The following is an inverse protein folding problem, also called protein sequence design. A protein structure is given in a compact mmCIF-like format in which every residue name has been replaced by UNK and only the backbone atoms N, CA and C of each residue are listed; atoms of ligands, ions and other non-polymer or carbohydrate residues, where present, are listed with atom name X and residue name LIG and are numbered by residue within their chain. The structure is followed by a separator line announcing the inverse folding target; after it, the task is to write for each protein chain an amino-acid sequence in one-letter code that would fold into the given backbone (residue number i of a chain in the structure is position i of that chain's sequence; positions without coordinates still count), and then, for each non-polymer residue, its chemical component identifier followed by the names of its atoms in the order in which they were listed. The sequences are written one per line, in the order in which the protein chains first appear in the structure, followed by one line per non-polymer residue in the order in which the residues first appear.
data_IF_350104437953
#
_entry.id   IF_350104437953
#
_cell.length_a   1.000
_cell.length_b   1.000
_cell.length_c   1.000
_cell.angle_alpha   90.00
_cell.angle_beta   90.00
_cell.angle_gamma   90.00
#
_symmetry.space_group_name_H-M   'P 1'
#
loop_
_entity.id
_entity.type
_entity.pdbx_description
1 polymer ?
#
# COMPACT_ATOMS: atom_id res chain seq x y z
N UNK A 1 -3.08 -7.05 15.23
CA UNK A 1 -1.82 -6.49 14.35
C UNK A 1 -0.65 -7.38 14.02
N UNK A 2 -0.89 -7.36 12.39
CA UNK A 2 -0.30 -8.67 11.56
C UNK A 2 1.35 -8.21 11.70
N UNK A 3 1.87 -7.47 11.41
CA UNK A 3 3.20 -6.95 11.36
C UNK A 3 4.03 -7.12 12.52
N UNK A 4 3.80 -7.01 13.70
CA UNK A 4 4.26 -7.21 15.20
C UNK A 4 3.92 -8.50 15.23
N UNK A 5 2.96 -9.65 15.01
CA UNK A 5 2.66 -10.91 15.29
C UNK A 5 3.26 -11.60 14.65
N UNK A 6 3.91 -11.05 13.35
CA UNK A 6 5.15 -12.14 12.34
C UNK A 6 6.20 -12.00 12.86
N UNK A 7 6.91 -10.53 13.07
CA UNK A 7 7.78 -10.49 13.91
C UNK A 7 8.26 -11.05 15.51
N UNK A 8 6.87 -11.19 16.10
CA UNK A 8 7.25 -11.67 17.31
C UNK A 8 7.40 -13.32 17.20
N UNK A 9 7.16 -13.65 15.79
CA UNK A 9 7.11 -15.32 15.51
C UNK A 9 8.28 -15.45 15.01
N UNK A 10 9.07 -15.21 14.98
CA UNK A 10 10.97 -14.99 14.43
C UNK A 10 11.03 -14.84 12.75
N UNK A 11 10.10 -14.08 11.96
CA UNK A 11 9.64 -13.69 10.46
C UNK A 11 11.22 -12.88 10.66
N UNK A 12 12.35 -13.26 9.24
CA UNK A 12 13.23 -12.79 9.36
C UNK A 12 13.05 -11.56 8.56
N UNK A 13 13.91 -10.27 9.39
CA UNK A 13 13.56 -8.99 9.06
C UNK A 13 14.96 -8.44 7.78
N UNK A 14 15.72 -9.26 7.74
CA UNK A 14 16.72 -9.29 6.74
C UNK A 14 16.36 -9.83 5.63
N UNK A 15 15.39 -10.66 5.49
CA UNK A 15 14.93 -11.53 4.41
C UNK A 15 14.64 -10.48 3.22
N UNK A 16 15.40 -11.35 1.93
CA UNK A 16 14.87 -9.87 0.63
C UNK A 16 14.25 -11.36 -0.80
N UNK A 17 13.57 -10.33 -1.33
CA UNK A 17 12.54 -10.82 -2.17
C UNK A 17 13.85 -11.06 -3.41
N UNK A 18 12.68 -11.64 -4.69
CA UNK A 18 13.50 -12.37 -5.77
C UNK A 18 14.09 -10.60 -6.70
N UNK A 19 13.99 -9.92 -6.43
CA UNK A 19 14.23 -7.94 -6.66
C UNK A 19 15.50 -7.85 -5.94
N UNK A 20 15.79 -8.57 -4.50
CA UNK A 20 16.48 -8.05 -3.03
C UNK A 20 16.60 -7.11 -2.70
N UNK A 21 14.87 -6.94 -2.52
CA UNK A 21 14.21 -5.69 -1.82
C UNK A 21 14.01 -6.00 -0.25
N UNK A 22 14.51 -5.95 0.81
CA UNK A 22 13.84 -6.00 2.16
C UNK A 22 12.49 -5.46 2.54
N UNK A 23 11.83 -5.79 3.69
CA UNK A 23 10.66 -5.52 4.01
C UNK A 23 10.64 -3.76 4.17
N UNK A 24 11.75 -3.36 4.42
CA UNK A 24 11.49 -1.43 4.26
C UNK A 24 11.73 -1.06 2.80
N UNK A 25 12.09 -1.68 1.91
CA UNK A 25 11.66 -1.22 0.74
C UNK A 25 10.23 -1.54 0.12
N UNK A 26 9.65 -2.92 0.26
CA UNK A 26 8.67 -2.91 0.30
C UNK A 26 7.43 -1.96 0.82
N UNK A 27 7.60 -1.97 2.28
CA UNK A 27 6.69 -1.44 3.26
C UNK A 27 6.84 0.50 2.36
N UNK A 28 7.68 0.97 2.35
CA UNK A 28 7.85 2.48 1.68
C UNK A 28 7.32 2.31 0.22
N UNK A 29 7.67 1.65 -0.35
CA UNK A 29 6.79 1.49 -1.95
C UNK A 29 5.53 1.04 -1.73
N UNK A 30 4.84 0.36 -0.96
CA UNK A 30 3.78 0.16 -0.59
C UNK A 30 3.05 1.23 -0.13
N UNK A 31 3.37 2.35 0.58
CA UNK A 31 2.65 3.23 1.38
C UNK A 31 1.81 4.11 0.37
N UNK A 32 0.66 4.53 0.79
CA UNK A 32 -0.84 5.04 -0.17
C UNK A 32 -1.34 5.97 0.84
N UNK A 33 -1.17 7.87 0.91
CA UNK A 33 -2.45 8.09 1.33
C UNK A 33 -3.75 8.57 0.65
N UNK A 34 -4.56 8.61 1.82
CA UNK A 34 -6.03 7.78 1.97
C UNK A 34 -6.66 8.28 0.87
N UNK A 35 -7.58 7.01 0.46
CA UNK A 35 -8.76 7.24 -0.36
C UNK A 35 -10.07 6.19 -0.47
N UNK A 36 -11.03 6.35 0.37
CA UNK A 36 -11.93 5.20 0.99
C UNK A 36 -12.27 3.97 0.43
N UNK A 37 -12.55 3.80 2.51
CA UNK A 37 -12.82 2.28 2.74
C UNK A 37 -11.74 1.66 4.04
N UNK A 38 -11.44 2.50 4.69
CA UNK A 38 -11.07 2.41 6.14
C UNK A 38 -9.33 2.03 6.22
N UNK A 39 -8.90 3.08 6.83
CA UNK A 39 -7.18 3.16 7.37
C UNK A 39 -5.85 3.40 6.57
N UNK A 40 -4.75 4.11 6.25
CA UNK A 40 -3.78 3.01 6.99
C UNK A 40 -2.05 3.79 7.12
N UNK A 41 -2.63 5.48 7.62
CA UNK A 41 -1.41 5.99 7.44
C UNK A 41 -0.33 5.69 8.64
N UNK A 42 -1.32 5.01 9.89
CA UNK A 42 -1.19 4.47 11.18
C UNK A 42 -0.23 3.20 10.96
N UNK A 43 -1.14 2.50 9.65
CA UNK A 43 -0.55 1.32 9.64
C UNK A 43 1.01 1.45 8.74
N UNK A 44 0.91 2.09 7.88
CA UNK A 44 2.24 2.73 7.42
C UNK A 44 3.15 2.91 8.33
N UNK A 45 3.08 4.11 8.92
CA UNK A 45 4.14 4.62 9.91
C UNK A 45 4.31 3.57 10.92
N UNK A 46 3.22 2.90 11.40
CA UNK A 46 3.50 1.60 12.48
C UNK A 46 4.52 0.73 11.80
N UNK A 47 4.36 -0.04 10.52
CA UNK A 47 5.17 -0.28 9.79
C UNK A 47 6.52 -0.44 9.73
N UNK A 48 6.81 0.64 8.92
CA UNK A 48 8.01 1.28 8.72
C UNK A 48 9.22 1.94 9.95
N UNK A 49 8.21 1.79 11.18
CA UNK A 49 8.95 2.51 12.63
C UNK A 49 9.29 1.17 13.09
N UNK A 50 8.10 0.22 13.13
CA UNK A 50 8.21 -1.17 14.04
C UNK A 50 9.28 -1.91 13.36
N UNK A 51 9.67 -2.02 11.49
CA UNK A 51 11.28 -3.17 10.94
C UNK A 51 12.08 -2.05 11.61
N UNK A 52 12.50 -0.74 11.54
CA UNK A 52 13.22 -0.15 11.89
C UNK A 52 14.10 0.18 13.30
N UNK A 53 12.79 0.16 14.24
CA UNK A 53 13.25 0.06 15.91
C UNK A 53 13.62 -1.93 16.07
N UNK A 54 12.87 -2.65 14.88
CA UNK A 54 13.61 -4.02 15.78
C UNK A 54 14.88 -4.26 14.52
N UNK A 55 15.82 -2.97 13.99
CA UNK A 55 16.78 -3.57 13.40
C UNK A 55 16.71 -3.55 12.11
N UNK A 56 15.70 -3.19 11.46
CA UNK A 56 16.03 -3.26 9.51
C UNK A 56 16.99 -2.16 9.39
N UNK A 57 17.74 -2.98 8.50
CA UNK A 57 18.97 -1.65 8.23
C UNK A 57 18.33 -1.03 7.38
N UNK A 58 18.26 0.36 7.24
CA UNK A 58 17.88 1.84 6.43
C UNK A 58 18.77 2.16 4.99
N UNK A 59 19.94 1.63 5.11
CA UNK A 59 21.18 1.26 4.04
C UNK A 59 21.10 0.69 3.06
N UNK A 60 20.10 -0.38 3.00
CA UNK A 60 20.10 -1.57 2.05
C UNK A 60 19.78 -0.78 0.73
N UNK A 61 20.56 -1.72 -0.24
CA UNK A 61 19.69 -1.51 -1.45
C UNK A 61 19.25 -3.06 -2.01
N UNK A 62 18.57 -2.94 -3.09
CA UNK A 62 17.65 -3.74 -4.22
C UNK A 62 18.94 -4.18 -5.49
N UNK A 63 18.75 -5.27 -5.51
CA UNK A 63 19.56 -5.84 -6.61
C UNK A 63 19.84 -4.99 -8.05
N UNK A 64 18.68 -4.05 -8.13
CA UNK A 64 19.26 -2.80 -9.26
C UNK A 64 20.29 -1.64 -8.61
N UNK A 65 20.59 -1.62 -7.04
CA UNK A 65 21.39 -0.57 -6.29
C UNK A 65 20.73 0.36 -5.72
N UNK A 66 19.09 0.15 -5.82
CA UNK A 66 18.34 1.57 -5.40
C UNK A 66 18.50 1.10 -4.16
N UNK A 67 18.36 2.06 -3.06
CA UNK A 67 18.07 2.46 -1.68
C UNK A 67 16.51 2.65 -1.48
N UNK A 68 16.33 2.23 0.16
CA UNK A 68 15.44 2.48 0.24
C UNK A 68 14.47 4.56 0.34
N UNK A 69 16.08 5.08 0.18
CA UNK A 69 15.98 6.64 0.19
C UNK A 69 15.60 6.50 -1.18
N UNK A 70 15.99 6.33 -1.93
CA UNK A 70 15.48 6.62 -3.57
C UNK A 70 13.88 6.15 -3.39
N UNK A 71 13.70 4.88 -3.19
CA UNK A 71 12.46 4.75 -2.95
C UNK A 71 11.38 5.98 -2.61
N UNK A 72 11.35 6.27 -1.16
CA UNK A 72 10.62 6.87 -0.57
C UNK A 72 11.24 8.74 -1.46
N UNK A 73 12.12 9.17 -2.08
CA UNK A 73 12.06 10.45 -1.97
C UNK A 73 11.83 10.40 -3.80
N UNK A 74 11.30 9.63 -4.13
CA UNK A 74 10.84 9.69 -5.92
C UNK A 74 9.79 10.57 -5.64
N UNK A 75 9.24 11.45 -5.90
CA UNK A 75 7.90 12.24 -6.30
C UNK A 75 7.02 10.86 -6.89
N UNK A 76 6.01 10.83 -6.52
CA UNK A 76 5.02 9.59 -7.20
C UNK A 76 3.74 10.14 -8.12
N UNK A 77 4.06 10.16 -9.10
CA UNK A 77 3.04 10.39 -10.53
C UNK A 77 2.02 9.91 -10.76
N UNK A 78 1.63 8.75 -10.14
CA UNK A 78 0.71 7.40 -10.65
C UNK A 78 -0.24 8.33 -11.27
N UNK A 79 -1.18 7.92 -12.44
CA UNK A 79 -1.55 8.73 -13.21
C UNK A 79 -3.32 8.71 -12.73
N UNK A 80 -3.56 7.86 -11.75
CA UNK A 80 -5.01 7.80 -10.95
C UNK A 80 -4.79 7.83 -9.59
N UNK A 81 -3.89 7.18 -8.77
CA UNK A 81 -3.71 7.76 -7.35
C UNK A 81 -2.45 8.54 -7.07
N UNK A 82 -2.11 9.35 -7.64
CA UNK A 82 -0.96 10.11 -7.80
C UNK A 82 -0.44 10.43 -5.98
N UNK A 83 0.48 9.89 -5.63
CA UNK A 83 0.98 10.00 -4.21
C UNK A 83 1.83 11.32 -3.42
N UNK A 84 2.54 12.05 -5.09
CA UNK A 84 2.91 13.41 -4.04
C UNK A 84 4.40 12.94 -3.65
N UNK A 85 4.31 13.84 -2.63
CA UNK A 85 5.54 13.53 -1.68
C UNK A 85 5.10 12.44 -0.51
N UNK A 86 4.32 12.06 -0.38
CA UNK A 86 3.54 11.31 0.84
C UNK A 86 4.88 10.12 1.29
N UNK A 87 5.60 9.57 0.18
CA UNK A 87 6.44 8.30 0.95
C UNK A 87 7.76 8.78 1.81
N UNK A 88 8.19 10.10 0.96
CA UNK A 88 9.61 10.67 1.72
C UNK A 88 8.63 10.86 3.00
N UNK A 89 7.93 11.74 2.87
CA UNK A 89 7.30 12.62 4.30
C UNK A 89 7.07 11.24 5.15
N UNK A 90 6.21 10.79 5.02
CA UNK A 90 6.17 9.39 6.03
C UNK A 90 7.83 9.06 6.29
N UNK A 91 8.43 8.72 5.26
CA UNK A 91 9.87 8.04 5.66
C UNK A 91 10.89 8.86 7.04
N UNK A 92 10.79 9.96 6.57
CA UNK A 92 11.08 11.03 7.13
C UNK A 92 10.57 11.63 8.97
N UNK A 93 9.44 11.16 8.79
CA UNK A 93 8.64 11.25 10.16
C UNK A 93 8.72 9.86 10.74
N UNK A 94 8.84 8.84 9.95
CA UNK A 94 9.57 7.17 10.51
C UNK A 94 10.62 7.69 11.24
N UNK A 95 11.36 7.94 10.29
CA UNK A 95 13.02 8.04 10.70
C UNK A 95 13.33 8.98 12.15
N UNK A 96 12.60 9.64 11.84
CA UNK A 96 12.60 11.25 13.49
C UNK A 96 11.82 9.97 15.13
N UNK A 97 10.87 9.43 14.87
CA UNK A 97 10.73 8.64 15.56
C UNK A 97 11.07 7.73 15.73
N UNK A 98 11.65 7.26 15.20
CA UNK A 98 13.15 5.94 15.68
C UNK A 98 14.66 6.35 15.63
N UNK A 99 14.55 8.15 15.84
CA UNK A 99 15.71 8.49 16.74
C UNK A 99 16.76 8.74 14.93
N UNK A 100 16.17 8.15 14.41
CA UNK A 100 17.50 8.51 12.98
C UNK A 100 17.49 9.66 12.25
N UNK A 101 16.99 10.84 12.95
CA UNK A 101 16.92 12.22 12.39
C UNK A 101 18.01 12.90 11.25
N UNK A 102 19.35 12.88 12.10
CA UNK A 102 20.17 12.93 11.19
C UNK A 102 20.05 12.51 9.70
N UNK A 103 19.76 11.40 9.18
CA UNK A 103 19.10 10.96 7.71
C UNK A 103 18.39 11.03 6.88
N UNK A 104 17.26 12.44 7.72
CA UNK A 104 15.87 13.30 6.69
C UNK A 104 16.79 13.70 5.61
N UNK A 105 16.02 14.11 5.06
CA UNK A 105 16.60 14.83 4.01
C UNK A 105 16.08 16.46 4.31
N UNK A 106 17.47 17.34 3.72
CA UNK A 106 17.57 18.97 4.16
C UNK A 106 16.27 19.23 3.63
N UNK A 107 15.58 20.25 4.36
CA UNK A 107 14.54 20.95 3.66
C UNK A 107 14.82 21.56 2.12
N UNK A 108 15.94 22.15 1.85
CA UNK A 108 16.51 22.76 0.63
C UNK A 108 16.27 21.45 -0.10
N UNK A 109 16.63 20.11 0.04
CA UNK A 109 16.34 19.37 -1.02
C UNK A 109 15.23 18.23 -1.27
N UNK A 110 14.10 18.66 0.17
CA UNK A 110 12.94 18.23 -0.33
C UNK A 110 12.03 18.63 -1.15
N UNK A 111 11.67 17.80 -1.85
CA UNK A 111 10.72 18.30 -2.85
C UNK A 111 9.04 17.89 -2.26
N UNK A 112 8.05 19.41 -2.13
CA UNK A 112 6.96 19.16 -1.87
C UNK A 112 5.71 18.98 -2.92
N UNK A 113 5.31 18.14 -2.90
CA UNK A 113 4.51 17.78 -3.78
C UNK A 113 2.85 17.44 -3.06
N UNK A 114 1.79 18.14 -2.61
CA UNK A 114 0.49 17.79 -2.29
C UNK A 114 -0.24 17.33 -3.50
N UNK A 115 -1.21 16.32 -3.06
CA UNK A 115 -2.37 15.93 -4.50
C UNK A 115 -3.78 16.22 -3.99
N UNK A 116 -4.80 15.86 -4.89
CA UNK A 116 -5.94 15.74 -4.03
C UNK A 116 -5.93 14.45 -2.82
N UNK A 117 -5.22 13.58 -2.88
CA UNK A 117 -5.27 12.14 -2.57
C UNK A 117 -4.02 12.39 -0.85
N UNK A 118 -3.02 13.16 -1.30
CA UNK A 118 -2.12 13.61 -0.18
C UNK A 118 -2.07 15.54 0.37
N UNK A 119 -2.28 15.48 1.21
CA UNK A 119 -3.07 16.93 1.75
C UNK A 119 -1.88 17.40 2.51
N UNK A 120 -1.43 18.93 2.66
CA UNK A 120 -1.16 19.52 3.73
C UNK A 120 -1.46 19.15 5.06
N UNK A 121 -2.81 18.79 5.18
CA UNK A 121 -3.61 18.52 6.98
C UNK A 121 -2.89 16.76 6.92
N UNK A 122 -2.72 16.12 5.79
CA UNK A 122 -1.72 14.53 5.85
C UNK A 122 -0.57 14.78 6.73
N UNK A 123 -0.01 15.54 5.68
CA UNK A 123 1.65 15.74 6.06
C UNK A 123 1.66 16.01 7.87
N UNK A 124 0.73 16.89 8.40
CA UNK A 124 0.65 17.63 9.55
C UNK A 124 0.53 16.29 10.47
N UNK A 125 -0.44 15.87 9.83
CA UNK A 125 -0.50 14.19 10.99
C UNK A 125 0.44 13.23 10.57
N UNK A 126 1.06 13.06 10.02
CA UNK A 126 2.34 12.54 9.88
C UNK A 126 3.60 12.71 11.40
N UNK A 127 3.70 13.97 11.40
CA UNK A 127 4.34 14.83 13.04
C UNK A 127 3.35 15.43 13.91
N UNK A 128 2.29 14.50 13.97
CA UNK A 128 1.68 14.75 15.18
C UNK A 128 2.12 14.21 16.51
N UNK A 129 1.79 15.21 17.29
CA UNK A 129 2.48 15.16 18.53
C UNK A 129 4.10 15.53 18.77
N UNK A 130 4.80 16.03 17.15
CA UNK A 130 6.13 16.03 17.18
C UNK A 130 6.73 17.49 15.91
N UNK A 131 5.34 18.53 16.16
CA UNK A 131 5.20 19.44 14.85
C UNK A 131 6.32 20.37 14.77
N UNK A 132 6.85 20.77 16.30
CA UNK A 132 7.76 21.35 16.55
C UNK A 132 8.71 21.11 16.23
N UNK A 133 9.03 19.67 15.75
CA UNK A 133 10.63 19.54 15.51
C UNK A 133 10.11 18.83 14.32
N UNK A 134 9.68 19.42 13.11
CA UNK A 134 9.38 18.69 11.56
C UNK A 134 10.45 20.15 11.30
N UNK A 135 11.94 19.56 10.22
CA UNK A 135 12.22 20.60 9.66
C UNK A 135 12.26 21.32 8.97
N UNK A 136 10.56 21.16 8.03
CA UNK A 136 10.05 21.81 7.20
C UNK A 136 8.98 22.86 7.41
N UNK A 137 8.61 23.17 8.49
CA UNK A 137 7.76 23.98 8.77
C UNK A 137 8.07 25.06 8.54
N UNK A 138 9.31 25.28 9.04
CA UNK A 138 9.83 27.05 9.05
C UNK A 138 10.58 27.48 7.72
N UNK A 139 11.21 26.19 6.50
CA UNK A 139 11.70 26.22 5.54
C UNK A 139 11.33 26.21 4.54
N UNK A 140 11.29 26.67 3.67
CA UNK A 140 10.64 26.42 2.22
C UNK A 140 11.19 25.36 1.33
N UNK A 141 10.62 24.17 1.06
CA UNK A 141 11.03 23.24 0.86
C UNK A 141 10.57 23.37 -0.90
N UNK A 142 11.49 23.12 -1.91
CA UNK A 142 11.59 22.90 -3.36
C UNK A 142 10.04 22.42 -4.01
N UNK A 143 8.71 22.85 -4.59
CA UNK A 143 7.77 22.37 -5.22
C UNK A 143 7.94 21.38 -6.23
N UNK A 144 7.65 20.23 -6.61
CA UNK A 144 7.56 19.48 -7.30
C UNK A 144 6.90 20.17 -8.92
N UNK A 145 8.05 20.30 -9.84
CA UNK A 145 7.91 20.78 -11.05
C UNK A 145 6.49 20.66 -11.73
N UNK A 146 6.22 18.83 -11.70
CA UNK A 146 4.86 18.15 -12.33
C UNK A 146 4.02 18.30 -11.56
N UNK A 147 3.61 19.01 -10.76
CA UNK A 147 2.68 19.16 -9.30
C UNK A 147 1.46 19.76 -10.10
N UNK A 148 1.17 20.44 -11.08
CA UNK A 148 -0.03 21.69 -11.44
C UNK A 148 -0.57 20.37 -12.82
N UNK A 149 0.76 19.80 -13.61
CA UNK A 149 0.08 18.51 -14.79
C UNK A 149 -0.68 17.73 -13.95
N UNK A 150 0.30 16.81 -12.71
CA UNK A 150 -0.38 16.04 -12.18
C UNK A 150 -1.88 16.18 -11.63
N UNK A 151 -1.60 17.21 -10.60
CA UNK A 151 -3.13 17.60 -9.98
C UNK A 151 -4.27 17.70 -11.13
N UNK A 152 -3.96 18.01 -11.95
CA UNK A 152 -5.23 18.65 -13.56
C UNK A 152 -5.65 17.16 -13.51
N UNK A 153 -4.54 16.17 -13.85
CA UNK A 153 -5.08 14.74 -14.75
C UNK A 153 -5.54 14.34 -13.76
N UNK A 154 -5.03 14.33 -12.51
CA UNK A 154 -5.88 13.42 -11.22
C UNK A 154 -7.37 13.55 -11.14
N UNK A 155 -7.43 14.99 -11.26
CA UNK A 155 -8.89 15.52 -11.20
C UNK A 155 -9.72 15.60 -12.52
N UNK A 156 -9.44 15.55 -13.67
CA UNK A 156 -10.03 14.82 -14.56
C UNK A 156 -10.45 13.29 -14.75
N UNK A 157 -9.55 12.66 -14.33
CA UNK A 157 -9.54 11.34 -13.94
C UNK A 157 -10.96 10.47 -13.14
N UNK A 158 -10.70 12.06 -11.99
CA UNK A 158 -12.13 11.71 -11.41
C UNK A 158 -13.13 12.14 -11.60
N UNK A 159 -13.62 13.18 -12.59
CA UNK A 159 -14.54 13.49 -12.94
C UNK A 159 -15.15 12.06 -14.08
N UNK A 160 -13.93 11.82 -14.78
CA UNK A 160 -14.64 10.57 -15.75
C UNK A 160 -15.25 9.27 -15.01
N UNK A 161 -14.47 8.79 -14.02
CA UNK A 161 -15.00 8.25 -12.55
C UNK A 161 -16.20 8.50 -12.26
N UNK A 162 -16.62 9.62 -11.76
CA UNK A 162 -17.65 9.96 -11.54
C UNK A 162 -19.07 9.99 -12.45
N UNK A 163 -18.49 10.75 -13.55
CA UNK A 163 -19.37 10.32 -14.75
C UNK A 163 -20.06 8.32 -15.17
N UNK A 164 -18.68 8.00 -14.78
CA UNK A 164 -19.27 6.36 -14.82
C UNK A 164 -20.24 6.02 -13.54
N UNK A 165 -19.54 5.73 -12.68
CA UNK A 165 -20.52 5.71 -11.64
C UNK A 165 -22.17 6.34 -11.94
N UNK A 166 -21.97 7.57 -11.71
CA UNK A 166 -23.45 7.92 -12.06
C UNK A 166 -24.34 7.31 -13.26
N UNK A 167 -23.67 6.84 -14.69
CA UNK A 167 -23.97 6.16 -15.20
C UNK A 167 -24.46 4.71 -15.35
N UNK A 168 -23.13 4.37 -14.23
CA UNK A 168 -23.85 3.05 -13.61
C UNK A 168 -24.88 2.68 -12.71
N UNK A 169 -24.98 3.38 -11.63
CA UNK A 169 -25.84 3.84 -10.65
C UNK A 169 -27.20 4.07 -11.21
N UNK A 170 -27.74 4.96 -12.27
CA UNK A 170 -28.70 4.93 -12.90
C UNK A 170 -29.09 4.45 -14.01
N UNK A 171 -28.37 2.83 -14.67
CA UNK A 171 -28.95 1.61 -15.25
C UNK A 171 -29.25 1.03 -14.41
N UNK A 172 -28.71 0.61 -13.30
CA UNK A 172 -28.87 0.06 -11.93
C UNK A 172 -30.26 0.05 -11.66
N UNK A 173 -30.75 1.06 -11.05
CA UNK A 173 -31.95 1.99 -10.79
C UNK A 173 -33.40 1.45 -11.93
N UNK A 174 -32.92 1.77 -13.09
CA UNK A 174 -33.69 1.42 -14.20
C UNK A 174 -33.78 -0.21 -13.69
N UNK A 175 -33.00 -1.17 -13.75
CA UNK A 175 -33.04 -2.20 -13.79
C UNK A 175 -33.96 -2.61 -12.78
N UNK A 176 -34.15 -2.32 -11.62
CA UNK A 176 -34.65 -2.40 -10.41
C UNK A 176 -35.80 -2.15 -10.42
N UNK A 177 -36.38 -1.03 -11.30
CA UNK A 177 -37.23 -0.49 -11.50
C UNK A 177 -38.27 -1.05 -12.92
N UNK A 178 -37.34 -1.93 -13.41
CA UNK A 178 -38.17 -2.58 -14.47
C UNK A 178 -38.07 -4.51 -14.08
N UNK A 179 -37.83 -4.52 -12.37
CA UNK A 179 -38.03 -6.31 -12.09
C UNK A 179 -38.82 -5.44 -11.24
N UNK A 180 -39.40 -4.60 -10.35
CA UNK A 180 -40.48 -4.59 -9.67
C UNK A 180 -41.86 -4.28 -10.42
N UNK A 181 -41.81 -4.34 -11.54
CA UNK A 181 -42.84 -3.74 -12.76
C UNK A 181 -43.05 -5.32 -13.06
N UNK A 182 -42.25 -6.42 -12.95
CA UNK A 182 -42.45 -7.94 -13.13
C UNK A 182 -42.91 -8.88 -11.80
N UNK A 183 -42.58 -7.95 -10.80
CA UNK A 183 -42.87 -8.83 -9.65
C UNK A 183 -44.21 -8.98 -9.10
N UNK A 184 -45.51 -8.54 -9.54
CA UNK A 184 -46.88 -8.20 -8.91
C UNK A 184 -47.38 -10.09 -9.53
N UNK A 185 -46.69 -10.69 -10.20
CA UNK A 185 -47.23 -12.55 -10.11
C UNK A 185 -46.41 -13.29 -10.39
N UNK A 186 -45.85 -13.44 -9.06
CA UNK A 186 -46.04 -14.96 -8.24
C UNK A 186 -44.95 -15.43 -6.90
N UNK A 187 -45.95 -15.72 -6.02
CA UNK A 187 -44.81 -16.25 -4.95
C UNK A 187 -44.21 -17.23 -4.78
N UNK A 188 -43.35 -17.41 -4.64
CA UNK A 188 -42.64 -18.20 -3.21
C UNK A 188 -41.25 -18.59 -3.16
N UNK A 189 -40.57 -18.49 -1.88
CA UNK A 189 -39.80 -19.57 -1.23
C UNK A 189 -38.30 -19.61 -2.07
N UNK A 190 -37.35 -18.66 -1.34
CA UNK A 190 -36.48 -19.39 -0.41
C UNK A 190 -35.26 -18.57 -0.59
N UNK A 191 -34.67 -18.78 0.94
CA UNK A 191 -33.35 -18.11 1.63
C UNK A 191 -32.27 -18.50 1.34
N UNK A 192 -31.20 -17.58 0.90
CA UNK A 192 -29.89 -17.70 1.12
C UNK A 192 -29.37 -16.42 0.51
N UNK A 193 -28.29 -15.76 1.40
CA UNK A 193 -27.24 -16.30 1.90
C UNK A 193 -25.74 -15.81 0.84
N UNK A 194 -25.29 -14.50 1.66
CA UNK A 194 -23.70 -14.26 1.16
C UNK A 194 -23.41 -14.18 0.26
N UNK A 195 -22.30 -13.62 0.40
CA UNK A 195 -21.04 -13.03 -0.38
C UNK A 195 -20.85 -12.72 -1.97
N UNK A 196 -20.61 -11.31 -1.97
CA UNK A 196 -20.07 -10.27 -3.45
C UNK A 196 -18.54 -10.66 -2.86
N UNK A 197 -17.83 -11.46 -3.72
CA UNK A 197 -16.52 -11.27 -3.93
C UNK A 197 -16.18 -10.84 -5.30
N UNK A 198 -15.53 -9.97 -5.10
CA UNK A 198 -15.03 -9.23 -6.19
C UNK A 198 -13.63 -10.06 -6.20
N UNK A 199 -13.68 -10.70 -7.82
CA UNK A 199 -12.40 -11.52 -8.27
C UNK A 199 -12.14 -10.26 -9.59
N UNK A 200 -10.93 -9.79 -9.35
CA UNK A 200 -10.31 -9.03 -10.54
C UNK A 200 -9.86 -10.00 -11.41
N UNK A 201 -9.83 -9.32 -12.99
CA UNK A 201 -8.93 -10.05 -13.85
C UNK A 201 -9.41 -11.36 -15.28
N UNK A 202 -9.75 -10.34 -15.86
CA UNK A 202 -9.22 -11.41 -17.28
C UNK A 202 -7.89 -11.51 -17.35
N UNK A 203 -7.24 -12.44 -17.27
CA UNK A 203 -5.60 -12.76 -17.54
C UNK A 203 -5.69 -13.91 -19.23
N UNK A 204 -5.68 -12.86 -20.34
CA UNK A 204 -5.14 -13.50 -21.70
C UNK A 204 -5.05 -14.73 -21.51
N UNK A 205 -5.03 -15.71 -22.05
CA UNK A 205 -4.72 -17.16 -22.20
C UNK A 205 -3.04 -17.46 -22.44
N UNK A 206 -2.68 -17.98 -21.70
CA UNK A 206 -1.92 -18.99 -22.30
C UNK A 206 -1.65 -20.55 -21.88
N UNK A 207 -2.13 -21.50 -22.08
CA UNK A 207 -2.45 -23.07 -21.58
C UNK A 207 -1.04 -23.28 -21.73
N UNK A 208 -0.39 -24.27 -20.10
CA UNK A 208 0.49 -25.12 -19.97
C UNK A 208 0.37 -25.57 -18.99
N UNK A 209 -0.27 -26.67 -18.98
CA UNK A 209 -0.62 -27.73 -17.99
C UNK A 209 0.57 -28.19 -16.97
N UNK A 210 0.66 -28.23 -15.98
CA UNK A 210 1.12 -28.96 -14.59
C UNK A 210 0.05 -29.52 -14.00
N UNK A 211 -0.07 -31.07 -13.74
CA UNK A 211 -0.47 -32.00 -12.78
C UNK A 211 0.82 -32.33 -11.94
N UNK A 212 0.49 -32.84 -10.34
CA UNK A 212 1.31 -33.05 -9.65
C UNK A 212 2.20 -32.03 -8.53
N UNK A 213 1.70 -32.11 -7.28
CA UNK A 213 1.60 -33.66 -6.37
C UNK A 213 2.34 -32.79 -5.35
N UNK A 214 2.29 -32.73 -4.25
CA UNK A 214 2.60 -32.82 -2.94
C UNK A 214 2.70 -33.62 -1.95
N UNK A 215 3.89 -33.63 -1.93
CA UNK A 215 4.20 -35.34 -1.42
C UNK A 215 4.46 -34.60 -0.17
N UNK A 216 3.69 -34.44 1.09
CA UNK A 216 4.11 -34.09 2.23
C UNK A 216 4.83 -36.00 2.69
N UNK A 217 6.50 -35.52 3.25
CA UNK A 217 6.67 -36.59 3.66
C UNK A 217 6.59 -36.87 5.47
N UNK A 218 6.03 -37.86 5.53
CA UNK A 218 5.86 -38.34 6.93
C UNK A 218 7.30 -38.45 7.42
N UNK A 219 7.71 -38.31 8.66
CA UNK A 219 8.74 -38.91 9.13
C UNK A 219 8.54 -39.77 10.17
N UNK A 220 8.36 -40.96 9.78
CA UNK A 220 8.09 -41.95 10.96
C UNK A 220 9.64 -42.70 11.60
N UNK A 221 9.65 -42.40 12.65
CA UNK A 221 10.62 -42.95 13.50
C UNK A 221 10.35 -44.34 13.74
N UNK A 222 11.57 -45.34 13.73
CA UNK A 222 11.85 -46.50 13.94
C UNK A 222 13.30 -46.79 13.73
N UNK A 223 13.27 -47.16 15.95
CA UNK A 223 14.93 -47.68 16.14
C UNK A 223 14.84 -49.03 16.11
N UNK A 224 15.66 -49.95 15.91
CA UNK A 224 15.88 -51.04 16.31
C UNK A 224 17.06 -51.89 14.80
N UNK A 225 18.46 -51.98 15.63
CA UNK A 225 19.29 -53.38 15.91
C UNK A 225 18.73 -54.47 14.56
N UNK A 226 20.51 -54.88 14.44
CA UNK A 226 21.42 -55.82 13.95
C UNK A 226 21.06 -56.89 13.27
N UNK A 227 22.46 -57.36 12.77
CA UNK A 227 23.01 -58.74 11.89
C UNK A 227 23.23 -59.11 10.90
N UNK A 228 24.02 -58.92 10.24
CA UNK A 228 24.68 -59.50 9.25
C UNK A 228 26.15 -59.30 8.87
#
# INVERSE_FOLDING_TARGET
MRFKLLLDRGANIHARDNRGMTCLHIAVQSARPRNHLNTRVEEDMEAITLLTQRGADIFTTDYSGRSIFDDAYVCDHEKEYPRGSYRGDLWDAALFRCGHGEHIQRPEERMCHYTQWYTEEEFARLWEGMAQDCPYISTPSAICPDRDEVNRRAEEYNRRREEYIRHYEANYRRAEDSVSEEEEEDSADSNIGDEMYLTDSEQDGSEIGYRGGIVLGEVDDLDGDDAG
#
